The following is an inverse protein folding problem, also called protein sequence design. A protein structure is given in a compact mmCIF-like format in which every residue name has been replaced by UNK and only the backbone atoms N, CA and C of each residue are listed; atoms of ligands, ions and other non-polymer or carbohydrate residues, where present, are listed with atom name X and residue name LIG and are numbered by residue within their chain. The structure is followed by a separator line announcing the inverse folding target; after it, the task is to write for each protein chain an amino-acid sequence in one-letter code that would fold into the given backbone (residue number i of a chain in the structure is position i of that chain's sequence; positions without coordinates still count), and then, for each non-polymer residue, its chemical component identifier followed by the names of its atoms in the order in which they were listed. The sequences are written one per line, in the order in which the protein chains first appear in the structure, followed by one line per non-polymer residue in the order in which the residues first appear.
data_IF_936519363686
#
_entry.id   IF_936519363686
#
_cell.length_a   1.000
_cell.length_b   1.000
_cell.length_c   1.000
_cell.angle_alpha   90.00
_cell.angle_beta   90.00
_cell.angle_gamma   90.00
#
_symmetry.space_group_name_H-M   'P 1'
#
loop_
_entity.id
_entity.type
_entity.pdbx_description
1 polymer ?
#
# COMPACT_ATOMS: atom_id res chain seq x y z
N UNK A 1 0.01 1.05 -29.50
CA UNK A 1 0.98 0.92 -27.77
C UNK A 1 0.01 0.45 -27.06
N UNK A 2 0.21 -0.37 -26.51
CA UNK A 2 -1.26 -1.00 -25.77
C UNK A 2 -0.41 -0.45 -23.97
N UNK A 3 -0.99 0.25 -23.63
CA UNK A 3 -1.46 1.11 -22.74
C UNK A 3 -1.17 0.03 -21.50
N UNK A 4 0.46 -0.07 -20.67
CA UNK A 4 -0.11 -0.69 -19.47
C UNK A 4 -0.80 -0.34 -18.14
N UNK A 5 -1.22 -1.41 -17.88
CA UNK A 5 -3.26 -0.67 -17.12
C UNK A 5 -2.74 -0.76 -15.82
N UNK A 6 -1.06 -0.96 -15.37
CA UNK A 6 -0.72 -0.56 -14.07
C UNK A 6 0.05 0.80 -14.42
N UNK A 7 0.61 1.25 -15.69
CA UNK A 7 0.98 2.69 -15.65
C UNK A 7 0.56 3.77 -16.21
N UNK A 8 -1.79 3.50 -16.27
CA UNK A 8 -2.13 4.86 -16.98
C UNK A 8 -2.08 6.16 -15.90
N UNK A 9 -1.97 7.02 -17.15
CA UNK A 9 -2.18 8.55 -17.05
C UNK A 9 -3.48 8.40 -16.10
N UNK A 10 -4.33 8.53 -15.76
CA UNK A 10 -5.33 8.11 -14.94
C UNK A 10 -5.21 8.19 -13.52
N UNK A 11 -4.17 6.55 -13.34
CA UNK A 11 -3.88 7.45 -11.63
C UNK A 11 -2.86 8.78 -11.25
N UNK A 12 -2.27 9.10 -11.91
CA UNK A 12 -1.63 10.43 -11.85
C UNK A 12 -2.72 11.24 -11.63
N UNK A 13 -4.18 11.19 -12.61
CA UNK A 13 -5.14 12.33 -12.19
C UNK A 13 -5.95 12.49 -10.87
N UNK A 14 -5.78 10.60 -10.88
CA UNK A 14 -6.94 10.38 -9.40
C UNK A 14 -5.56 10.73 -8.51
N UNK A 15 -4.87 10.37 -8.32
CA UNK A 15 -3.66 10.85 -6.98
C UNK A 15 -3.53 12.06 -6.71
N UNK A 16 -4.11 13.45 -8.24
CA UNK A 16 -4.19 14.80 -7.86
C UNK A 16 -5.44 14.85 -7.19
N UNK A 17 -6.56 14.50 -7.50
CA UNK A 17 -7.69 15.12 -7.66
C UNK A 17 -8.26 14.81 -6.40
N UNK A 18 -7.77 13.44 -5.47
CA UNK A 18 -7.96 13.15 -4.41
C UNK A 18 -6.71 13.10 -3.64
N UNK A 19 -5.91 13.82 -3.52
CA UNK A 19 -5.07 14.18 -2.79
C UNK A 19 -5.36 14.32 -1.36
N UNK A 20 -5.03 14.26 -0.10
CA UNK A 20 -4.93 14.38 1.40
C UNK A 20 -6.69 13.54 1.11
N UNK A 21 -7.35 12.63 0.50
CA UNK A 21 -9.13 12.26 0.65
C UNK A 21 -8.27 10.69 1.56
N UNK A 22 -9.22 10.42 2.01
CA UNK A 22 -9.04 8.93 1.99
C UNK A 22 -9.66 8.01 1.52
N UNK A 23 -9.13 6.98 1.41
CA UNK A 23 -9.83 5.52 0.84
C UNK A 23 -9.88 4.60 1.42
N UNK A 24 -10.77 3.51 1.57
CA UNK A 24 -10.93 2.24 2.29
C UNK A 24 -10.67 1.48 1.31
N UNK A 25 -10.28 0.01 1.77
CA UNK A 25 -10.53 -1.01 1.36
C UNK A 25 -9.26 -2.30 1.64
N UNK A 26 -9.92 -3.48 1.48
CA UNK A 26 -9.32 -4.17 1.58
C UNK A 26 -8.19 -4.78 1.00
N UNK A 27 -6.96 -5.72 1.65
CA UNK A 27 -5.88 -5.74 0.95
C UNK A 27 -4.69 -7.29 1.51
N UNK A 28 -4.05 -7.33 1.03
CA UNK A 28 -2.78 -8.10 1.22
C UNK A 28 -1.19 -7.39 1.32
N UNK A 29 -1.00 -7.73 2.35
CA UNK A 29 0.68 -7.15 2.23
C UNK A 29 1.49 -8.27 1.41
N UNK A 30 1.73 -7.44 0.60
CA UNK A 30 2.28 -8.54 -0.56
C UNK A 30 4.20 -8.72 -0.46
N UNK A 31 4.68 -7.21 -0.08
CA UNK A 31 5.89 -7.66 0.38
C UNK A 31 6.26 -6.40 1.58
N UNK A 32 7.40 -7.06 2.20
CA UNK A 32 7.47 -5.92 3.09
C UNK A 32 9.12 -5.86 3.35
N UNK A 33 9.93 -4.88 3.28
CA UNK A 33 11.58 -4.75 3.15
C UNK A 33 12.36 -3.43 3.93
N UNK A 34 13.24 -3.30 4.56
CA UNK A 34 13.57 -2.49 5.22
C UNK A 34 13.96 -1.43 3.97
N UNK A 35 13.34 0.10 4.93
CA UNK A 35 13.70 1.00 4.40
C UNK A 35 14.78 1.57 4.50
N UNK A 36 15.98 1.82 3.74
CA UNK A 36 17.21 2.32 3.79
C UNK A 36 17.97 0.99 4.89
N UNK A 37 18.97 1.96 6.15
CA UNK A 37 19.41 0.33 6.41
C UNK A 37 18.36 1.04 7.87
N UNK A 38 17.07 1.27 8.04
CA UNK A 38 16.36 1.08 9.27
C UNK A 38 16.31 -0.33 9.52
N UNK A 39 15.93 -0.44 11.18
CA UNK A 39 15.75 -1.68 11.56
C UNK A 39 14.67 -2.02 11.81
N UNK A 40 13.66 -0.80 12.02
CA UNK A 40 12.11 -0.55 12.23
C UNK A 40 11.34 0.26 11.39
N UNK A 41 11.82 0.24 10.13
CA UNK A 41 10.63 1.32 9.36
C UNK A 41 11.09 0.77 7.60
N UNK A 42 10.38 0.30 7.23
CA UNK A 42 9.43 -0.48 6.39
C UNK A 42 8.61 0.32 5.34
N UNK A 43 9.34 -0.29 3.95
CA UNK A 43 8.90 -0.40 3.22
C UNK A 43 7.45 -1.21 2.76
N UNK A 44 6.36 -1.30 2.99
CA UNK A 44 5.23 -2.37 2.79
C UNK A 44 4.26 -1.97 1.09
N UNK A 45 4.66 -3.18 0.51
CA UNK A 45 3.76 -3.46 -0.28
C UNK A 45 2.37 -3.81 -0.52
N UNK A 46 1.20 -3.49 -0.64
CA UNK A 46 -0.38 -4.24 -0.62
C UNK A 46 -0.97 -4.15 -1.94
N UNK A 47 -0.77 -5.38 -2.22
CA UNK A 47 -2.20 -5.86 -2.95
C UNK A 47 -3.61 -5.28 -2.89
N UNK A 48 -4.47 -4.67 -3.55
CA UNK A 48 -6.30 -4.86 -3.43
C UNK A 48 -6.65 -6.13 -3.44
N UNK A 49 -7.50 -6.49 -2.90
CA UNK A 49 -8.63 -7.55 -2.40
C UNK A 49 -7.93 -8.60 -1.35
N UNK A 50 -8.29 -9.71 -1.10
CA UNK A 50 -8.04 -11.19 -0.32
C UNK A 50 -6.96 -12.13 -0.72
N UNK A 51 -6.49 -12.26 -1.81
CA UNK A 51 -5.37 -13.05 -2.44
C UNK A 51 -4.65 -12.22 -3.18
N UNK A 52 -3.63 -12.37 -2.33
CA UNK A 52 -1.74 -11.41 -3.05
C UNK A 52 -1.27 -12.36 -4.46
N UNK A 53 -2.30 -13.99 -4.41
CA UNK A 53 -1.67 -14.12 -6.18
C UNK A 53 -2.49 -13.85 -7.32
N UNK A 54 -3.75 -12.85 -7.21
CA UNK A 54 -4.38 -12.72 -7.63
C UNK A 54 -4.21 -11.65 -8.52
N UNK A 55 -3.82 -10.99 -9.42
CA UNK A 55 -3.72 -9.91 -10.25
C UNK A 55 -4.66 -8.97 -10.20
N UNK A 56 -5.04 -7.82 -9.33
CA UNK A 56 -5.91 -6.86 -9.67
C UNK A 56 -5.38 -5.94 -10.23
N UNK A 57 -5.90 -6.07 -11.39
CA UNK A 57 -4.87 -5.02 -12.75
C UNK A 57 -5.01 -3.41 -11.76
N UNK A 58 -3.83 -2.81 -11.79
CA UNK A 58 -3.89 -1.07 -11.58
C UNK A 58 -2.31 -1.09 -11.11
N UNK A 59 -1.94 0.18 -10.38
CA UNK A 59 -0.62 0.21 -9.33
C UNK A 59 -0.94 -0.75 -8.38
N UNK A 60 0.47 -0.97 -7.55
CA UNK A 60 0.69 -1.85 -6.81
C UNK A 60 1.09 -0.23 -5.36
N UNK A 61 -0.13 -0.58 -4.42
CA UNK A 61 0.02 0.32 -2.97
C UNK A 61 1.01 0.36 -2.34
N UNK A 62 1.58 1.35 -1.89
CA UNK A 62 2.72 1.30 -1.00
C UNK A 62 2.63 2.24 0.23
N UNK A 63 2.98 1.51 1.30
CA UNK A 63 3.28 2.64 2.53
C UNK A 63 4.47 2.58 2.57
N UNK A 64 4.74 3.64 2.72
CA UNK A 64 6.68 4.59 2.31
C UNK A 64 7.35 4.58 3.45
N UNK A 65 8.54 3.97 4.06
CA UNK A 65 9.31 4.07 5.45
C UNK A 65 8.42 4.50 6.57
N UNK A 66 7.66 3.78 6.60
CA UNK A 66 6.94 3.28 7.93
C UNK A 66 7.26 2.04 8.95
N UNK A 67 7.11 2.68 9.92
CA UNK A 67 6.98 1.76 11.28
C UNK A 67 5.72 1.38 11.93
N UNK A 68 6.02 -0.39 11.76
CA UNK A 68 5.02 -1.03 11.88
C UNK A 68 3.88 -0.29 12.90
N UNK A 69 4.30 -0.57 14.12
CA UNK A 69 3.80 0.20 15.62
C UNK A 69 3.06 1.47 15.27
N UNK A 70 4.22 2.62 14.95
CA UNK A 70 3.64 4.02 15.04
C UNK A 70 2.78 4.09 13.93
N UNK A 71 3.41 4.12 12.84
CA UNK A 71 3.14 4.94 11.52
C UNK A 71 1.99 3.81 10.99
N UNK A 72 1.79 2.46 10.85
CA UNK A 72 0.91 1.75 10.32
C UNK A 72 -0.27 1.94 11.14
N UNK A 73 -0.97 2.57 12.57
CA UNK A 73 -1.55 2.25 13.09
C UNK A 73 -2.30 0.72 13.41
N UNK A 74 -1.75 -0.34 13.48
CA UNK A 74 -2.50 -1.42 13.26
C UNK A 74 -3.27 -1.78 14.71
N UNK A 75 -4.35 -2.08 14.59
CA UNK A 75 -5.34 -2.45 15.26
C UNK A 75 -6.21 -3.72 14.95
N UNK A 76 -6.69 -4.39 16.21
CA UNK A 76 -7.59 -6.18 15.55
C UNK A 76 -7.05 -7.04 16.46
N UNK A 77 -8.20 -7.84 16.29
CA UNK A 77 -7.42 -9.06 17.43
C UNK A 77 -6.90 -10.10 16.66
N UNK A 78 -6.03 -10.61 17.79
CA UNK A 78 -5.07 -11.36 17.12
C UNK A 78 -3.83 -11.01 16.19
N UNK A 79 -3.12 -9.59 16.31
CA UNK A 79 -2.29 -9.20 15.62
C UNK A 79 -0.84 -10.00 15.99
N UNK A 80 -0.77 -10.40 14.60
CA UNK A 80 0.85 -11.38 15.09
C UNK A 80 2.27 -10.27 15.94
N UNK A 81 3.08 -10.86 16.38
CA UNK A 81 4.14 -10.33 17.15
C UNK A 81 5.08 -9.67 15.59
N UNK A 82 4.79 -9.96 14.38
CA UNK A 82 5.55 -9.25 13.16
C UNK A 82 4.69 -9.25 11.87
N UNK A 83 4.53 -8.46 11.19
CA UNK A 83 3.76 -8.49 10.04
C UNK A 83 4.33 -9.29 8.91
N UNK A 84 4.19 -9.85 7.43
CA UNK A 84 4.54 -10.87 6.96
C UNK A 84 3.76 -11.02 5.39
N UNK A 85 4.33 -11.17 4.33
CA UNK A 85 3.59 -11.75 2.91
C UNK A 85 2.67 -12.35 3.38
N UNK A 86 1.42 -12.20 2.88
CA UNK A 86 0.08 -12.45 3.09
C UNK A 86 -0.71 -12.21 3.99
N UNK A 87 -0.03 -11.36 5.01
CA UNK A 87 -1.23 -10.98 5.89
C UNK A 87 -2.51 -10.06 5.26
N UNK A 88 -3.40 -10.73 6.00
CA UNK A 88 -4.50 -9.82 5.25
C UNK A 88 -5.05 -8.73 6.08
N UNK A 89 -5.67 -7.39 5.47
CA UNK A 89 -5.77 -6.38 6.04
C UNK A 89 -6.61 -5.20 5.76
N UNK A 90 -7.77 -4.37 6.53
CA UNK A 90 -8.38 -3.53 6.20
C UNK A 90 -7.92 -2.57 5.86
N UNK A 91 -7.58 -1.47 5.58
CA UNK A 91 -7.31 -0.32 5.44
C UNK A 91 -7.87 1.27 5.09
N UNK A 92 -7.52 1.87 6.21
CA UNK A 92 -8.00 3.34 5.64
C UNK A 92 -6.95 3.77 5.33
N UNK A 93 -6.68 4.78 4.45
CA UNK A 93 -4.78 5.59 4.32
C UNK A 93 -5.61 6.78 3.35
N UNK A 94 -4.84 8.10 3.59
CA UNK A 94 -4.83 9.03 3.03
C UNK A 94 -3.89 8.85 1.13
N UNK A 95 -4.68 9.48 0.62
CA UNK A 95 -4.11 9.54 -0.88
C UNK A 95 -2.60 10.50 -1.04
N UNK A 96 -1.69 10.27 -1.13
CA UNK A 96 -0.53 10.99 -1.01
C UNK A 96 0.01 11.41 -2.37
N UNK A 97 0.25 11.03 -3.36
CA UNK A 97 0.93 10.67 -4.64
C UNK A 97 0.76 9.70 -5.65
N UNK A 98 1.06 9.26 -6.66
CA UNK A 98 1.65 8.61 -7.82
C UNK A 98 2.94 8.50 -8.43
N UNK A 99 3.37 7.48 -8.43
CA UNK A 99 5.26 7.87 -8.81
C UNK A 99 4.96 6.58 -10.26
N UNK A 100 5.60 7.33 -11.36
CA UNK A 100 5.83 6.19 -12.15
C UNK A 100 7.62 6.48 -12.72
N UNK A 101 8.20 5.31 -12.11
CA UNK A 101 9.65 5.29 -12.36
C UNK A 101 10.08 4.64 -12.90
N UNK A 102 10.39 4.38 -14.72
CA UNK A 102 10.59 3.93 -15.58
C UNK A 102 9.62 2.25 -15.98
N UNK A 103 8.23 2.34 -15.56
CA UNK A 103 7.33 1.38 -15.21
C UNK A 103 7.27 0.35 -13.91
N UNK A 104 7.77 1.44 -13.22
CA UNK A 104 7.68 1.09 -11.57
C UNK A 104 6.45 2.05 -11.10
N UNK A 105 4.92 1.33 -10.99
CA UNK A 105 3.95 2.31 -11.34
C UNK A 105 3.27 2.33 -9.66
N UNK A 106 3.77 2.97 -8.51
CA UNK A 106 3.39 2.99 -7.09
C UNK A 106 2.63 4.43 -6.39
N UNK A 107 1.20 3.65 -6.36
CA UNK A 107 0.63 4.92 -5.43
C UNK A 107 0.89 4.38 -4.20
N UNK A 108 1.11 5.77 -3.88
CA UNK A 108 1.86 6.14 -2.25
C UNK A 108 0.30 6.45 -1.73
N UNK A 109 0.11 5.84 -0.39
CA UNK A 109 -0.50 6.08 0.64
C UNK A 109 0.05 6.47 2.07
N UNK A 110 -0.47 7.25 2.74
CA UNK A 110 -0.33 7.33 4.15
C UNK A 110 -1.49 6.64 5.18
N UNK A 111 -1.10 5.81 5.77
CA UNK A 111 -2.11 4.74 6.74
C UNK A 111 -2.46 6.04 7.71
N UNK A 112 -4.08 6.17 7.97
CA UNK A 112 -4.41 6.76 9.12
C UNK A 112 -5.22 5.47 10.23
N UNK A 113 -5.48 4.29 9.27
CA UNK A 113 -5.89 3.08 10.38
C UNK A 113 -5.52 2.00 9.47
N UNK A 114 -5.29 0.81 10.10
CA UNK A 114 -4.91 -0.52 9.22
C UNK A 114 -5.13 -1.35 10.72
N UNK A 115 -6.40 -2.69 10.30
CA UNK A 115 -6.86 -3.32 10.86
C UNK A 115 -6.17 -5.00 10.64
N UNK A 116 -5.68 -5.94 11.59
CA UNK A 116 -5.63 -6.91 10.81
C UNK A 116 -6.74 -7.91 11.03
N UNK A 117 -7.03 -9.02 10.00
CA UNK A 117 -7.81 -9.69 9.52
C UNK A 117 -7.56 -11.36 9.80
#
# INVERSE_FOLDING_TARGET
MTERADCSPLFEEFARDFKGREVEFDGVIAALAPAKNYKTRFNILVSQGDDANVFVGGPSFQFRDKNIVYDLKLKGDNIPDHLRAGDKVHIKAEVEKYEDNNGICLFLLTPTETKYR
#
